data_IF_773990561273
#
_entry.id   IF_773990561273
#
_cell.length_a   1.000
_cell.length_b   1.000
_cell.length_c   1.000
_cell.angle_alpha   90.00
_cell.angle_beta   90.00
_cell.angle_gamma   90.00
#
_symmetry.space_group_name_H-M   'P 1'
#
loop_
_entity.id
_entity.type
_entity.pdbx_description
1 polymer ?
#
# COMPACT_ATOMS: atom_id res chain seq x y z
N UNK A 1 -12.73 -23.41 -58.57
CA UNK A 1 -11.95 -22.66 -59.46
C UNK A 1 -11.54 -21.60 -59.24
N UNK A 2 -10.29 -21.99 -59.34
CA UNK A 2 -9.40 -20.78 -59.68
C UNK A 2 -9.90 -19.22 -59.19
N UNK A 3 -9.20 -18.30 -59.23
CA UNK A 3 -7.31 -18.02 -59.98
C UNK A 3 -6.58 -17.48 -58.97
N UNK A 4 -5.30 -17.98 -58.84
CA UNK A 4 -4.04 -17.08 -59.43
C UNK A 4 -4.22 -16.03 -60.01
N UNK A 5 -3.76 -14.93 -60.04
CA UNK A 5 -2.59 -14.38 -60.87
C UNK A 5 -2.28 -12.76 -60.12
N UNK A 6 -0.76 -12.21 -60.52
CA UNK A 6 0.46 -11.42 -59.43
C UNK A 6 0.26 -10.16 -60.36
N UNK A 7 0.93 -9.02 -59.48
CA UNK A 7 1.74 -7.86 -59.87
C UNK A 7 3.24 -7.77 -59.77
N UNK A 8 3.65 -7.42 -60.62
CA UNK A 8 5.26 -7.55 -60.68
C UNK A 8 5.42 -5.93 -60.66
N UNK A 9 6.96 -5.63 -60.16
CA UNK A 9 7.74 -4.24 -59.34
C UNK A 9 7.69 -3.29 -59.94
N UNK A 10 7.94 -2.09 -59.34
CA UNK A 10 8.81 -0.79 -60.01
C UNK A 10 9.90 -0.36 -58.80
N UNK A 11 11.40 -0.21 -58.84
CA UNK A 11 12.18 -0.01 -59.57
C UNK A 11 12.58 1.23 -58.95
N UNK A 12 13.86 1.22 -58.59
CA UNK A 12 14.59 2.09 -57.73
C UNK A 12 15.20 3.57 -58.86
N UNK A 13 15.20 4.58 -58.87
CA UNK A 13 15.81 5.95 -58.96
C UNK A 13 15.86 7.61 -58.59
N UNK A 14 16.76 7.94 -58.07
CA UNK A 14 16.87 9.33 -58.04
C UNK A 14 15.70 10.16 -57.52
N UNK A 15 16.36 10.83 -56.11
CA UNK A 15 16.71 12.26 -55.96
C UNK A 15 17.74 12.27 -54.88
N UNK A 16 18.79 12.65 -55.72
CA UNK A 16 20.04 13.45 -54.58
C UNK A 16 19.89 15.37 -54.81
N UNK A 17 19.44 15.69 -53.17
CA UNK A 17 20.35 16.95 -52.62
C UNK A 17 18.93 17.41 -51.60
N UNK A 18 19.42 17.04 -50.39
CA UNK A 18 19.60 18.81 -48.51
C UNK A 18 21.07 17.98 -48.65
N UNK A 19 21.59 19.55 -48.57
CA UNK A 19 22.01 20.10 -48.04
C UNK A 19 22.86 20.35 -46.76
N UNK A 20 24.11 19.98 -46.67
CA UNK A 20 24.92 20.16 -45.52
C UNK A 20 24.27 20.91 -44.73
N UNK A 21 23.50 21.02 -43.72
CA UNK A 21 23.27 21.69 -42.40
C UNK A 21 23.90 21.30 -41.11
N UNK A 22 24.85 22.64 -40.39
CA UNK A 22 25.73 22.08 -39.37
C UNK A 22 24.56 20.90 -38.30
N UNK A 23 25.12 20.26 -38.12
CA UNK A 23 24.62 19.54 -36.75
C UNK A 23 24.62 20.36 -35.62
N UNK A 24 23.92 21.22 -35.46
CA UNK A 24 23.74 22.04 -33.87
C UNK A 24 23.76 20.61 -32.97
N UNK A 25 24.92 20.80 -31.97
CA UNK A 25 25.27 19.92 -30.81
C UNK A 25 23.80 20.39 -29.71
N UNK A 26 22.69 19.52 -30.61
CA UNK A 26 21.66 19.28 -29.92
C UNK A 26 22.54 17.97 -28.80
N UNK A 27 22.33 18.56 -27.14
CA UNK A 27 22.98 18.39 -25.88
C UNK A 27 22.71 16.71 -26.30
N UNK A 28 24.11 16.03 -25.40
CA UNK A 28 24.47 14.50 -25.40
C UNK A 28 23.76 14.54 -24.07
N UNK A 29 23.41 15.70 -23.34
CA UNK A 29 22.88 15.60 -21.63
C UNK A 29 21.41 14.63 -22.14
N UNK A 30 20.29 14.97 -23.14
CA UNK A 30 19.41 14.40 -23.29
C UNK A 30 19.05 12.93 -23.47
N UNK A 31 20.20 12.55 -24.11
CA UNK A 31 20.29 10.89 -24.55
C UNK A 31 21.06 9.83 -23.31
N UNK A 32 21.70 10.65 -21.88
CA UNK A 32 22.10 10.05 -21.08
C UNK A 32 21.81 9.56 -20.29
N UNK A 33 21.86 8.31 -19.50
CA UNK A 33 20.61 7.37 -18.43
C UNK A 33 21.43 8.05 -17.27
N UNK A 34 22.26 9.23 -16.93
CA UNK A 34 22.25 9.77 -15.95
C UNK A 34 21.12 10.81 -15.85
N UNK A 35 20.27 11.13 -16.51
CA UNK A 35 18.56 11.58 -16.32
C UNK A 35 18.27 10.99 -15.87
N UNK A 36 18.40 9.95 -15.10
CA UNK A 36 17.24 9.58 -14.16
C UNK A 36 17.72 9.45 -13.21
N UNK A 37 19.08 9.58 -12.91
CA UNK A 37 19.81 9.61 -11.33
C UNK A 37 19.07 10.81 -10.88
N UNK A 38 18.23 10.99 -9.86
CA UNK A 38 16.97 11.60 -8.95
C UNK A 38 17.75 13.09 -8.69
N UNK A 39 17.69 14.18 -9.07
CA UNK A 39 18.05 15.43 -8.21
C UNK A 39 17.05 15.30 -7.38
N UNK A 40 17.67 14.66 -6.11
CA UNK A 40 17.15 14.40 -4.98
C UNK A 40 16.71 16.09 -4.27
N UNK A 41 15.96 16.32 -3.96
CA UNK A 41 16.14 17.63 -2.60
C UNK A 41 15.10 17.28 -1.42
N UNK A 42 15.24 18.06 -0.55
CA UNK A 42 14.41 17.73 0.87
C UNK A 42 12.88 17.73 0.52
N UNK A 43 12.40 18.34 -0.47
CA UNK A 43 10.60 17.28 -0.82
C UNK A 43 10.58 16.62 -2.00
N UNK A 44 11.31 15.69 -2.40
CA UNK A 44 11.52 14.69 -3.24
C UNK A 44 10.53 13.68 -2.75
N UNK A 45 9.30 13.21 -3.42
CA UNK A 45 8.61 11.95 -2.71
C UNK A 45 9.28 10.84 -3.24
N UNK A 46 9.46 9.60 -1.89
CA UNK A 46 10.64 8.90 -2.69
C UNK A 46 9.74 7.33 -3.42
N UNK A 47 8.00 7.85 -3.35
CA UNK A 47 7.09 6.92 -4.47
C UNK A 47 7.60 7.52 -6.03
N UNK A 48 7.98 8.56 -6.27
CA UNK A 48 8.43 9.46 -7.42
C UNK A 48 9.59 9.19 -8.35
N UNK A 49 10.24 8.56 -7.45
CA UNK A 49 11.73 8.17 -8.03
C UNK A 49 11.65 7.10 -8.69
N UNK A 50 12.62 7.23 -9.34
CA UNK A 50 12.30 5.69 -10.45
C UNK A 50 13.34 4.79 -9.63
N UNK A 51 14.91 5.61 -9.26
CA UNK A 51 16.25 5.01 -8.36
C UNK A 51 16.23 5.17 -7.42
N UNK A 52 16.63 4.38 -5.90
CA UNK A 52 16.64 4.75 -4.89
C UNK A 52 17.17 5.90 -4.78
N UNK A 53 17.68 6.95 -4.05
CA UNK A 53 17.78 8.18 -3.33
C UNK A 53 19.05 8.51 -3.30
N UNK A 54 19.70 7.32 -2.99
CA UNK A 54 20.96 7.01 -2.79
C UNK A 54 21.85 6.94 -4.18
N UNK A 55 20.98 6.33 -5.28
CA UNK A 55 21.90 6.37 -6.22
C UNK A 55 22.20 7.62 -7.23
N UNK A 56 23.77 7.17 -7.55
CA UNK A 56 24.66 8.16 -7.81
C UNK A 56 25.82 7.37 -9.15
N UNK A 57 26.15 7.60 -9.72
CA UNK A 57 27.71 7.52 -10.45
C UNK A 57 28.86 7.84 -10.26
N UNK A 58 30.31 6.64 -9.96
CA UNK A 58 31.12 7.37 -9.49
C UNK A 58 31.82 7.92 -10.44
N UNK A 59 33.15 8.35 -10.50
CA UNK A 59 34.31 8.56 -11.38
C UNK A 59 34.79 7.87 -12.57
N UNK A 60 34.42 6.62 -12.50
CA UNK A 60 34.47 5.06 -12.93
C UNK A 60 33.60 5.24 -13.93
N UNK A 61 31.91 6.02 -13.89
CA UNK A 61 30.83 6.09 -14.76
C UNK A 61 30.01 4.17 -14.30
N UNK A 62 30.42 4.02 -13.08
CA UNK A 62 29.39 3.15 -12.51
C UNK A 62 28.14 3.83 -11.66
N UNK A 63 27.08 3.05 -11.43
CA UNK A 63 25.98 2.80 -10.71
C UNK A 63 26.49 2.75 -8.92
N UNK A 64 26.05 3.99 -8.29
CA UNK A 64 26.46 3.51 -6.83
C UNK A 64 25.21 3.24 -6.46
N UNK A 65 25.19 2.66 -5.53
CA UNK A 65 23.63 2.73 -4.06
C UNK A 65 24.13 2.26 -3.23
N UNK A 66 23.27 3.38 -2.18
CA UNK A 66 23.83 2.87 -0.68
C UNK A 66 25.43 3.40 0.01
N UNK A 67 26.03 4.35 -1.37
CA UNK A 67 27.46 4.95 -1.14
C UNK A 67 28.31 3.34 -1.98
N UNK A 68 27.81 2.07 -2.00
CA UNK A 68 28.74 1.22 -2.51
C UNK A 68 28.79 0.81 -4.11
N UNK A 69 29.78 0.60 -4.62
CA UNK A 69 29.47 0.29 -6.16
C UNK A 69 28.71 -0.94 -6.60
N UNK A 70 27.79 -0.93 -7.39
CA UNK A 70 26.98 -2.22 -8.01
C UNK A 70 28.20 -2.85 -8.90
N UNK A 71 28.83 -2.78 -9.14
CA UNK A 71 30.32 -3.87 -9.49
C UNK A 71 30.50 -4.41 -8.79
N UNK A 72 31.22 -3.96 -7.64
CA UNK A 72 31.83 -4.37 -6.26
C UNK A 72 30.64 -5.27 -6.01
N UNK A 73 29.81 -4.62 -5.70
CA UNK A 73 28.36 -5.67 -4.94
C UNK A 73 28.21 -7.10 -5.79
N UNK A 74 28.23 -6.83 -7.16
CA UNK A 74 27.94 -8.21 -8.15
C UNK A 74 29.29 -9.06 -7.79
N UNK A 75 30.49 -8.54 -8.12
CA UNK A 75 31.59 -9.43 -7.83
C UNK A 75 31.53 -10.12 -6.29
N UNK A 76 31.04 -9.50 -5.22
CA UNK A 76 30.57 -10.40 -4.47
C UNK A 76 29.71 -11.05 -3.55
N UNK A 77 28.68 -10.60 -4.39
CA UNK A 77 27.24 -11.14 -4.02
C UNK A 77 26.72 -12.19 -5.08
N UNK A 78 27.47 -12.01 -6.00
CA UNK A 78 26.70 -12.83 -7.20
C UNK A 78 25.34 -11.90 -8.52
N UNK A 79 25.02 -12.33 -9.54
CA UNK A 79 23.59 -11.96 -9.96
C UNK A 79 23.09 -13.18 -10.79
N UNK A 80 21.64 -13.28 -10.28
CA UNK A 80 20.72 -12.14 -9.88
C UNK A 80 20.56 -11.16 -8.61
N UNK A 81 20.84 -9.81 -8.44
CA UNK A 81 21.43 -9.36 -7.28
C UNK A 81 19.81 -8.05 -6.97
N UNK A 82 19.39 -8.76 -6.26
CA UNK A 82 18.14 -7.62 -5.42
C UNK A 82 19.18 -6.59 -4.30
N UNK A 83 19.15 -5.03 -4.23
CA UNK A 83 19.74 -4.30 -3.42
C UNK A 83 18.66 -3.28 -3.00
N UNK A 84 18.68 -3.29 -1.55
CA UNK A 84 17.83 -2.66 -1.11
C UNK A 84 18.47 -1.63 -0.66
N UNK A 85 18.28 -0.39 -0.74
CA UNK A 85 18.18 0.92 0.18
C UNK A 85 18.12 1.32 1.06
N UNK A 86 18.97 1.36 2.27
CA UNK A 86 17.94 1.17 3.77
C UNK A 86 17.64 3.12 3.90
N UNK A 87 18.61 3.69 3.57
CA UNK A 87 18.33 5.03 3.20
C UNK A 87 16.83 5.75 2.52
N UNK A 88 16.82 5.04 1.76
CA UNK A 88 15.17 4.99 0.93
C UNK A 88 14.40 4.28 1.51
N UNK A 89 14.14 3.12 1.92
CA UNK A 89 13.31 2.38 3.01
C UNK A 89 12.90 3.48 3.88
N UNK A 90 13.57 4.17 4.68
CA UNK A 90 13.65 4.68 6.05
C UNK A 90 12.96 6.24 5.89
N UNK A 91 13.48 6.95 5.05
CA UNK A 91 12.82 8.09 3.92
C UNK A 91 11.44 7.73 3.99
N UNK A 92 11.23 6.63 3.34
CA UNK A 92 9.52 6.77 2.95
C UNK A 92 8.57 6.44 4.13
N UNK A 93 9.10 5.57 5.20
CA UNK A 93 8.64 5.31 6.48
C UNK A 93 8.34 7.13 7.15
N UNK A 94 9.38 7.88 7.53
CA UNK A 94 9.50 9.09 8.16
C UNK A 94 8.39 10.37 7.07
N UNK A 95 8.46 9.94 5.51
CA UNK A 95 7.45 10.88 4.71
C UNK A 95 5.68 10.45 5.46
N UNK A 96 5.37 9.52 5.19
CA UNK A 96 4.41 9.08 5.49
C UNK A 96 4.11 9.39 6.88
N UNK A 97 4.76 9.08 8.32
CA UNK A 97 4.51 9.83 9.46
C UNK A 97 4.58 11.46 9.74
N UNK A 98 5.07 12.03 8.91
CA UNK A 98 5.37 13.37 8.98
C UNK A 98 4.21 14.35 8.12
N UNK A 99 4.00 13.40 6.94
CA UNK A 99 2.64 13.87 6.65
C UNK A 99 1.12 13.55 7.09
N UNK A 100 1.18 12.65 8.07
CA UNK A 100 0.15 12.00 8.34
C UNK A 100 -0.33 12.99 9.37
N UNK A 101 0.56 13.49 10.74
CA UNK A 101 0.68 14.25 11.70
C UNK A 101 0.97 15.81 11.36
N UNK A 102 1.17 16.51 9.87
CA UNK A 102 0.61 17.68 9.31
C UNK A 102 -0.61 17.55 9.30
N UNK A 103 -1.67 17.05 8.93
CA UNK A 103 -2.37 16.51 7.99
C UNK A 103 -3.85 16.22 8.74
N UNK A 104 -3.34 15.10 9.84
CA UNK A 104 -4.43 14.73 10.91
C UNK A 104 -4.35 14.97 11.98
N UNK A 105 -5.49 16.04 12.50
CA UNK A 105 -5.69 16.09 13.56
C UNK A 105 -5.92 14.99 14.81
N UNK A 106 -6.05 13.91 14.55
CA UNK A 106 -6.04 12.88 15.48
C UNK A 106 -5.41 12.28 15.68
N UNK A 107 -4.60 11.01 16.15
CA UNK A 107 -4.04 9.68 16.26
C UNK A 107 -4.17 8.90 15.00
N UNK A 108 -2.41 9.00 14.30
CA UNK A 108 -2.07 7.99 13.21
C UNK A 108 -1.40 7.16 13.33
N UNK A 109 -1.32 5.97 12.43
CA UNK A 109 -0.66 4.87 12.24
C UNK A 109 -0.29 4.67 11.22
N UNK A 110 0.94 4.37 10.86
CA UNK A 110 1.47 4.01 9.71
C UNK A 110 1.88 2.20 9.48
N UNK A 111 0.88 1.32 8.48
CA UNK A 111 1.27 0.09 9.10
C UNK A 111 2.02 -0.90 7.85
N UNK A 112 3.10 -1.13 7.91
CA UNK A 112 4.01 -1.67 6.53
C UNK A 112 3.01 -2.85 5.98
N UNK A 113 2.79 -2.99 4.79
CA UNK A 113 2.17 -3.56 4.10
C UNK A 113 2.95 -5.10 3.82
N UNK A 114 3.49 -6.11 4.73
CA UNK A 114 4.56 -7.14 4.36
C UNK A 114 4.65 -7.99 3.38
N UNK A 115 3.53 -7.98 2.91
CA UNK A 115 3.08 -8.82 1.29
C UNK A 115 4.01 -8.17 0.17
N UNK A 116 4.55 -7.09 0.38
CA UNK A 116 5.29 -6.34 -0.60
C UNK A 116 7.25 -6.70 0.12
N UNK A 117 7.20 -7.12 0.66
CA UNK A 117 8.73 -7.60 0.84
C UNK A 117 8.70 -8.15 2.42
N UNK A 118 8.43 -9.26 2.52
CA UNK A 118 8.61 -9.94 3.98
C UNK A 118 9.50 -10.75 4.43
N UNK A 119 10.77 -9.88 4.67
CA UNK A 119 12.11 -10.35 5.55
C UNK A 119 12.13 -9.93 6.76
N UNK A 120 13.29 -10.49 7.27
CA UNK A 120 13.47 -10.06 9.13
C UNK A 120 13.79 -8.77 9.13
N UNK A 121 14.90 -8.49 8.12
CA UNK A 121 15.58 -6.60 7.74
C UNK A 121 14.67 -5.91 7.49
N UNK A 122 13.89 -5.97 6.49
CA UNK A 122 12.65 -5.11 6.57
C UNK A 122 11.62 -4.70 7.73
N UNK A 123 11.46 -6.03 8.08
CA UNK A 123 10.23 -5.85 9.14
C UNK A 123 11.02 -4.96 10.24
N UNK A 124 12.19 -5.55 10.91
CA UNK A 124 13.09 -4.69 11.94
C UNK A 124 13.31 -3.33 11.32
N UNK A 125 13.93 -3.07 10.22
CA UNK A 125 13.64 -1.21 9.93
C UNK A 125 11.95 -0.78 10.37
N UNK A 126 11.29 -1.43 9.70
CA UNK A 126 9.81 -0.75 9.83
C UNK A 126 9.67 -0.42 11.61
N UNK A 127 9.53 -2.17 11.88
CA UNK A 127 9.79 -1.28 13.42
C UNK A 127 10.57 -0.65 13.93
N UNK A 128 11.81 -0.21 13.52
CA UNK A 128 12.91 0.86 14.17
C UNK A 128 12.58 2.31 13.92
N UNK A 129 11.63 2.57 12.70
CA UNK A 129 10.92 3.52 12.22
C UNK A 129 9.74 3.82 12.73
N UNK A 130 9.25 2.94 13.94
CA UNK A 130 8.34 2.80 14.55
C UNK A 130 6.85 2.89 13.66
N UNK A 131 6.83 2.48 12.57
CA UNK A 131 5.34 2.13 12.35
C UNK A 131 5.28 0.46 12.25
N UNK A 132 3.69 0.18 11.86
CA UNK A 132 3.25 -1.06 12.40
C UNK A 132 3.72 -1.90 11.28
N UNK A 133 3.29 -3.41 11.35
CA UNK A 133 3.35 -4.53 10.65
C UNK A 133 2.08 -4.95 10.07
N UNK A 134 1.76 -4.82 9.02
CA UNK A 134 0.69 -5.71 8.37
C UNK A 134 1.07 -7.18 7.80
N UNK A 135 0.28 -8.16 8.61
CA UNK A 135 0.91 -9.66 8.15
C UNK A 135 -0.08 -10.02 7.61
N UNK A 136 -0.24 -11.52 6.35
CA UNK A 136 -0.93 -11.91 5.68
C UNK A 136 -1.27 -13.61 5.85
N UNK A 137 0.07 -14.27 6.76
CA UNK A 137 0.21 -15.64 6.83
C UNK A 137 0.74 -15.31 8.37
N UNK A 138 0.64 -17.09 8.90
CA UNK A 138 1.47 -17.57 10.06
C UNK A 138 2.98 -16.82 9.63
N UNK A 139 3.60 -17.20 8.94
CA UNK A 139 4.99 -17.48 8.62
C UNK A 139 4.91 -15.76 8.77
N UNK A 140 4.49 -14.68 7.86
CA UNK A 140 4.79 -13.72 7.79
C UNK A 140 4.61 -12.75 9.34
N UNK A 141 4.08 -13.35 10.17
CA UNK A 141 3.37 -13.52 11.94
C UNK A 141 4.65 -13.55 12.50
N UNK A 142 5.50 -14.60 12.53
CA UNK A 142 6.46 -14.95 12.91
C UNK A 142 7.63 -13.92 12.45
N UNK A 143 7.87 -13.81 11.12
CA UNK A 143 8.80 -13.06 10.43
C UNK A 143 8.59 -11.46 11.66
N UNK A 144 7.98 -10.79 11.51
CA UNK A 144 7.47 -9.76 12.23
C UNK A 144 7.69 -9.76 13.43
N UNK A 145 7.05 -10.59 14.59
CA UNK A 145 7.88 -11.38 15.77
C UNK A 145 8.71 -11.51 16.27
N UNK A 146 9.86 -11.83 15.10
CA UNK A 146 11.27 -12.56 15.09
C UNK A 146 11.78 -10.89 15.02
N UNK A 147 11.39 -10.13 13.58
CA UNK A 147 11.95 -8.58 14.26
C UNK A 147 11.93 -7.48 14.92
N UNK A 148 11.24 -8.03 15.98
CA UNK A 148 10.44 -7.24 17.03
C UNK A 148 9.07 -6.52 17.30
N UNK A 149 8.26 -6.63 16.47
CA UNK A 149 7.13 -6.43 16.32
C UNK A 149 6.20 -7.25 17.63
N UNK A 150 5.15 -6.05 17.72
CA UNK A 150 4.45 -7.60 19.17
C UNK A 150 3.03 -6.91 19.19
N UNK A 151 2.15 -7.18 19.31
CA UNK A 151 1.02 -6.45 20.41
C UNK A 151 -0.30 -5.85 19.44
N UNK A 152 -0.03 -4.76 19.60
CA UNK A 152 -0.68 -3.89 19.17
C UNK A 152 0.18 -3.12 17.97
N UNK A 153 1.34 -3.68 17.43
CA UNK A 153 1.89 -2.92 16.24
C UNK A 153 1.98 -3.94 15.19
N UNK A 154 0.91 -5.12 15.51
CA UNK A 154 0.78 -6.33 14.45
C UNK A 154 -0.96 -5.94 13.83
N UNK A 155 -1.12 -5.76 12.33
CA UNK A 155 -2.42 -6.28 11.85
C UNK A 155 -2.64 -7.69 11.00
N UNK A 156 -3.05 -8.43 11.43
CA UNK A 156 -3.08 -9.72 10.86
C UNK A 156 -4.50 -10.10 9.81
N UNK A 157 -3.84 -9.88 8.58
CA UNK A 157 -4.71 -9.88 7.23
C UNK A 157 -4.52 -11.04 6.84
N UNK A 158 -5.74 -11.85 6.07
CA UNK A 158 -5.42 -13.09 4.84
C UNK A 158 -7.02 -13.60 4.87
N UNK A 159 -7.54 -13.51 3.77
CA UNK A 159 -9.22 -14.09 3.64
C UNK A 159 -9.31 -15.58 3.78
N UNK A 160 -8.48 -16.40 4.34
CA UNK A 160 -8.43 -17.58 4.94
C UNK A 160 -7.44 -17.91 5.76
N UNK A 161 -7.67 -17.25 6.88
CA UNK A 161 -6.77 -17.63 7.78
C UNK A 161 -7.08 -19.09 8.77
N UNK A 162 -6.20 -19.89 9.09
CA UNK A 162 -6.71 -21.32 9.44
C UNK A 162 -6.89 -21.22 11.10
N UNK A 163 -7.29 -21.91 11.63
CA UNK A 163 -7.56 -22.16 12.98
C UNK A 163 -6.08 -22.40 13.93
N UNK A 164 -5.26 -22.30 13.20
CA UNK A 164 -3.69 -22.32 13.92
C UNK A 164 -3.33 -20.75 13.60
N UNK A 165 -3.64 -20.28 12.50
CA UNK A 165 -3.09 -18.79 12.30
C UNK A 165 -3.74 -17.85 13.25
N UNK A 166 -5.32 -18.42 13.73
CA UNK A 166 -5.96 -17.51 14.30
C UNK A 166 -5.76 -17.83 15.92
N UNK A 167 -5.20 -18.79 15.98
CA UNK A 167 -4.60 -18.93 17.70
C UNK A 167 -3.05 -18.11 17.48
N UNK A 168 -2.83 -18.12 16.72
CA UNK A 168 -1.09 -17.82 16.39
C UNK A 168 -1.19 -16.03 16.46
N UNK A 169 -2.28 -15.68 16.14
CA UNK A 169 -2.60 -14.07 16.32
C UNK A 169 -2.84 -13.49 17.38
N UNK A 170 -3.90 -14.74 17.86
CA UNK A 170 -4.36 -14.33 19.63
C UNK A 170 -3.18 -14.69 20.40
N UNK A 171 -2.27 -15.60 20.34
CA UNK A 171 -1.11 -15.66 21.22
C UNK A 171 0.08 -14.62 21.30
N UNK A 172 0.03 -14.05 19.92
CA UNK A 172 0.45 -12.36 19.68
C UNK A 172 -0.31 -10.96 20.29
N UNK A 173 -1.47 -11.45 20.74
CA UNK A 173 -2.00 -9.87 20.53
C UNK A 173 -1.86 -9.01 19.61
N UNK A 174 -2.20 -9.12 18.63
CA UNK A 174 -1.98 -9.23 17.34
C UNK A 174 -3.51 -8.38 17.16
N UNK A 175 -3.81 -7.46 16.32
CA UNK A 175 -4.98 -6.83 15.79
C UNK A 175 -5.54 -7.60 14.76
N UNK A 176 -6.32 -8.87 14.88
CA UNK A 176 -6.96 -9.37 13.44
C UNK A 176 -7.95 -8.69 12.92
N UNK A 177 -7.42 -8.85 11.08
CA UNK A 177 -8.49 -7.77 10.53
C UNK A 177 -9.15 -9.35 9.49
N UNK A 178 -10.48 -9.23 10.12
CA UNK A 178 -11.83 -10.32 9.85
C UNK A 178 -11.79 -9.74 8.72
N UNK A 179 -12.07 -10.68 7.88
CA UNK A 179 -12.44 -10.99 6.45
C UNK A 179 -13.82 -11.48 6.04
N UNK A 180 -14.33 -12.66 6.48
CA UNK A 180 -15.30 -13.08 6.49
C UNK A 180 -16.26 -13.92 7.93
N UNK A 181 -17.51 -14.49 7.33
CA UNK A 181 -18.54 -14.87 8.29
C UNK A 181 -17.80 -15.94 9.13
N UNK A 182 -16.64 -17.09 8.28
CA UNK A 182 -16.43 -18.21 9.07
C UNK A 182 -15.09 -17.74 10.03
N UNK A 183 -14.91 -17.16 9.75
CA UNK A 183 -13.72 -16.98 10.06
C UNK A 183 -14.06 -15.69 11.59
N UNK A 184 -14.68 -14.71 11.34
CA UNK A 184 -15.34 -14.46 12.45
C UNK A 184 -15.92 -15.16 13.95
N UNK A 185 -16.83 -16.42 13.19
CA UNK A 185 -17.20 -16.94 14.39
C UNK A 185 -16.39 -18.16 14.54
N UNK A 186 -15.23 -18.09 13.88
CA UNK A 186 -14.09 -19.03 14.68
C UNK A 186 -13.37 -18.68 15.69
N UNK A 187 -13.20 -17.16 15.07
CA UNK A 187 -12.21 -16.73 16.29
C UNK A 187 -13.24 -16.40 17.80
N UNK A 188 -14.47 -16.07 17.20
CA UNK A 188 -15.21 -15.61 18.29
C UNK A 188 -15.23 -17.02 19.77
N UNK A 189 -15.32 -18.33 18.97
CA UNK A 189 -15.14 -19.16 19.69
C UNK A 189 -14.15 -19.98 20.01
N UNK A 190 -12.59 -19.57 19.54
CA UNK A 190 -11.63 -20.11 19.67
C UNK A 190 -10.84 -18.93 21.29
N UNK A 191 -11.30 -17.64 20.92
CA UNK A 191 -11.71 -16.18 21.89
C UNK A 191 -12.17 -16.78 23.20
N UNK A 192 -13.55 -17.24 23.53
CA UNK A 192 -13.98 -17.77 24.30
C UNK A 192 -13.57 -19.33 24.68
N UNK A 193 -13.06 -20.47 24.45
CA UNK A 193 -12.38 -21.34 24.58
C UNK A 193 -11.05 -20.77 25.10
N UNK A 194 -10.38 -19.69 24.94
CA UNK A 194 -9.14 -19.21 25.92
C UNK A 194 -9.21 -18.44 27.20
N UNK A 195 -10.66 -18.04 27.36
CA UNK A 195 -11.44 -16.53 28.20
C UNK A 195 -10.55 -15.78 27.18
N UNK A 196 -9.98 -15.42 26.51
CA UNK A 196 -9.06 -13.97 25.69
C UNK A 196 -10.47 -13.65 24.73
N UNK A 197 -10.36 -11.75 24.89
CA UNK A 197 -10.92 -11.20 23.93
C UNK A 197 -10.04 -11.23 22.82
N UNK A 198 -10.68 -11.42 21.76
CA UNK A 198 -10.09 -10.66 20.49
C UNK A 198 -10.08 -9.57 19.97
N UNK A 199 -9.29 -8.69 19.67
CA UNK A 199 -9.64 -7.18 18.96
C UNK A 199 -9.92 -6.79 17.73
N UNK A 200 -10.19 -6.99 16.77
CA UNK A 200 -10.57 -6.74 15.74
C UNK A 200 -10.35 -5.16 14.64
N UNK A 201 -10.33 -5.91 13.74
CA UNK A 201 -11.11 -4.75 12.75
C UNK A 201 -12.11 -6.01 11.64
N UNK A 202 -12.86 -4.73 11.02
CA UNK A 202 -13.32 -6.04 10.26
C UNK A 202 -13.40 -5.27 8.33
N UNK A 203 -12.83 -5.65 8.11
CA UNK A 203 -12.49 -5.58 6.28
C UNK A 203 -13.92 -5.85 5.88
N UNK A 204 -13.69 -4.48 4.92
CA UNK A 204 -15.23 -4.23 4.01
C UNK A 204 -14.65 -4.13 2.71
N UNK A 205 -15.93 -4.13 1.59
CA UNK A 205 -16.34 -4.08 0.47
C UNK A 205 -16.38 -2.81 0.40
N UNK A 206 -16.11 -1.72 -0.45
CA UNK A 206 -16.05 -0.41 -0.45
C UNK A 206 -17.53 0.42 -1.42
N UNK A 207 -17.00 -0.68 -3.15
CA UNK A 207 -18.17 -0.46 -3.90
C UNK A 207 -17.30 0.58 -4.97
N UNK A 208 -16.14 0.92 -4.26
CA UNK A 208 -14.32 1.52 -5.13
C UNK A 208 -13.99 0.87 -5.76
N UNK A 209 -13.30 0.12 -6.57
CA UNK A 209 -12.54 -0.59 -7.19
C UNK A 209 -11.84 0.86 -8.54
N UNK A 210 -10.40 0.86 -8.26
CA UNK A 210 -9.46 1.56 -9.19
C UNK A 210 -9.03 0.19 -9.53
N UNK A 211 -8.68 0.38 -11.14
CA UNK A 211 -7.95 -0.15 -12.26
C UNK A 211 -7.46 1.12 -12.76
N UNK A 212 -6.03 0.64 -13.00
CA UNK A 212 -5.01 1.17 -13.91
C UNK A 212 -6.17 2.07 -14.61
N UNK A 213 -5.97 3.44 -14.52
CA UNK A 213 -6.64 4.86 -15.27
C UNK A 213 -8.17 4.08 -15.37
N UNK A 214 -9.17 3.82 -14.63
CA UNK A 214 -10.12 3.79 -14.53
C UNK A 214 -10.99 3.84 -13.53
N UNK A 215 -11.57 4.85 -12.85
CA UNK A 215 -12.47 4.65 -11.51
C UNK A 215 -13.97 4.07 -12.08
N UNK A 216 -14.05 2.88 -11.24
CA UNK A 216 -15.29 2.09 -11.48
C UNK A 216 -16.04 2.00 -10.22
N UNK A 217 -16.99 2.79 -10.04
CA UNK A 217 -18.21 2.46 -8.72
C UNK A 217 -19.00 1.58 -8.98
N UNK A 218 -18.97 0.46 -8.79
CA UNK A 218 -20.19 -0.97 -9.19
C UNK A 218 -21.34 -0.76 -7.75
N UNK A 219 -22.10 -1.18 -7.73
CA UNK A 219 -23.33 -1.29 -6.79
C UNK A 219 -22.93 -3.23 -5.91
N UNK A 220 -22.13 -3.67 -6.88
CA UNK A 220 -21.50 -5.16 -6.67
C UNK A 220 -20.24 -5.52 -7.04
N UNK A 221 -19.12 -5.46 -6.02
CA UNK A 221 -17.87 -6.03 -6.52
C UNK A 221 -17.80 -7.79 -6.29
N UNK A 222 -17.29 -8.51 -7.32
CA UNK A 222 -16.90 -9.89 -6.92
C UNK A 222 -16.05 -9.93 -6.32
N UNK A 223 -15.58 -9.06 -4.79
CA UNK A 223 -14.24 -9.73 -3.88
C UNK A 223 -14.30 -10.32 -3.32
N UNK A 224 -13.68 -11.16 -3.33
CA UNK A 224 -12.98 -12.64 -2.76
C UNK A 224 -13.00 -11.77 -0.86
N UNK A 225 -12.67 -10.79 -0.66
CA UNK A 225 -12.35 -10.34 0.13
C UNK A 225 -13.07 -9.35 1.16
N UNK A 226 -13.53 -9.46 2.39
CA UNK A 226 -14.13 -8.78 3.21
C UNK A 226 -15.57 -8.77 2.67
N UNK A 227 -16.87 -8.21 3.80
CA UNK A 227 -18.01 -8.36 4.06
C UNK A 227 -18.22 -7.18 2.87
N UNK A 228 -19.53 -7.29 2.12
CA UNK A 228 -20.45 -6.69 1.27
C UNK A 228 -21.03 -5.78 2.10
N UNK A 229 -21.18 -4.59 1.79
CA UNK A 229 -22.41 -3.63 1.91
C UNK A 229 -23.81 -4.07 2.38
N UNK A 230 -24.09 -5.23 1.33
CA UNK A 230 -25.77 -5.72 2.76
C UNK A 230 -25.36 -6.88 3.01
N UNK A 231 -24.17 -7.05 4.27
CA UNK A 231 -24.28 -7.70 5.07
C UNK A 231 -23.70 -7.11 6.18
N UNK A 232 -23.56 -5.84 5.83
CA UNK A 232 -22.89 -4.71 7.32
C UNK A 232 -24.17 -5.07 8.31
N UNK A 233 -25.32 -4.73 8.63
CA UNK A 233 -26.13 -5.07 9.44
C UNK A 233 -26.28 -6.07 10.01
N UNK A 234 -26.11 -7.39 9.29
CA UNK A 234 -25.78 -8.52 9.89
C UNK A 234 -24.91 -8.85 10.73
N UNK A 235 -23.72 -8.72 10.36
CA UNK A 235 -22.54 -8.49 10.99
C UNK A 235 -22.51 -7.61 12.67
N UNK A 236 -22.68 -6.16 12.17
CA UNK A 236 -22.77 -5.73 13.87
C UNK A 236 -23.47 -6.27 14.72
N UNK A 237 -24.68 -6.68 13.78
CA UNK A 237 -25.83 -7.17 15.02
C UNK A 237 -25.55 -8.36 16.11
N UNK A 238 -24.63 -8.88 15.09
CA UNK A 238 -23.90 -10.57 15.46
C UNK A 238 -22.79 -10.23 16.24
N UNK A 239 -22.08 -8.67 16.48
CA UNK A 239 -20.82 -8.78 17.10
C UNK A 239 -21.86 -7.82 18.12
N UNK A 240 -22.59 -7.13 18.67
CA UNK A 240 -23.42 -6.62 19.21
C UNK A 240 -24.10 -7.78 20.43
N UNK A 241 -24.48 -8.40 19.74
CA UNK A 241 -25.57 -10.15 20.71
C UNK A 241 -24.33 -10.89 20.92
N UNK A 242 -23.51 -11.14 19.93
CA UNK A 242 -23.36 -12.89 20.13
C UNK A 242 -22.21 -13.19 20.02
N UNK A 243 -21.41 -12.05 20.14
CA UNK A 243 -19.71 -12.48 19.71
C UNK A 243 -19.16 -11.73 21.16
N UNK A 244 -19.51 -11.87 22.12
CA UNK A 244 -18.71 -11.70 23.50
C UNK A 244 -17.71 -11.65 23.68
N UNK A 245 -16.89 -12.16 22.72
CA UNK A 245 -15.62 -12.76 22.97
C UNK A 245 -14.46 -11.71 21.88
N UNK A 246 -15.49 -11.04 20.81
CA UNK A 246 -14.79 -9.98 20.18
C UNK A 246 -15.05 -8.35 20.68
N UNK A 247 -13.68 -7.91 20.26
CA UNK A 247 -13.46 -6.62 20.92
C UNK A 247 -13.61 -5.77 19.31
N UNK A 248 -14.51 -5.02 18.40
CA UNK A 248 -14.47 -4.63 17.03
C UNK A 248 -14.41 -3.18 17.61
N UNK A 249 -13.00 -3.01 17.32
CA UNK A 249 -12.36 -1.83 17.44
C UNK A 249 -12.56 -0.79 16.03
N UNK A 250 -12.52 -1.13 14.64
CA UNK A 250 -11.98 -0.79 13.75
C UNK A 250 -12.65 -1.15 12.16
N UNK A 251 -12.63 -0.42 11.10
CA UNK A 251 -12.78 -0.80 10.27
C UNK A 251 -11.26 -0.83 9.13
N UNK A 252 -11.46 -1.67 8.47
CA UNK A 252 -10.67 -1.78 7.44
C UNK A 252 -11.01 -1.84 5.71
N UNK A 253 -10.99 -0.99 4.78
CA UNK A 253 -10.88 -1.14 3.42
C UNK A 253 -9.85 -0.98 2.45
N UNK A 254 -9.95 -1.79 1.42
CA UNK A 254 -8.35 -1.53 0.78
C UNK A 254 -9.21 -1.58 -0.58
N UNK A 255 -8.74 -0.07 -1.75
CA UNK A 255 -9.47 -0.03 -3.22
C UNK A 255 -8.93 -0.57 -3.94
N UNK A 256 -7.47 -0.73 -3.89
CA UNK A 256 -6.81 -1.25 -5.41
C UNK A 256 -5.28 -1.22 -4.78
N UNK A 257 -4.50 -1.47 -6.11
CA UNK A 257 -2.76 -1.36 -5.90
C UNK A 257 -2.38 -0.11 -6.70
N UNK A 258 -1.46 0.64 -7.25
CA UNK A 258 -0.91 1.18 -8.11
C UNK A 258 -1.75 2.32 -8.64
N UNK A 259 -2.76 2.70 -7.73
CA UNK A 259 -3.53 3.80 -8.28
C UNK A 259 -2.91 5.32 -8.00
N UNK A 260 -2.66 6.00 -8.96
CA UNK A 260 -2.59 7.47 -9.48
C UNK A 260 -3.26 8.58 -8.79
N UNK A 261 -4.84 8.12 -9.18
CA UNK A 261 -6.09 9.11 -9.17
C UNK A 261 -5.68 9.38 -7.54
N UNK A 262 -6.18 10.91 -7.06
CA UNK A 262 -6.19 11.26 -5.61
C UNK A 262 -7.80 10.91 -5.09
N UNK A 263 -8.75 11.02 -6.14
CA UNK A 263 -10.00 11.36 -6.18
C UNK A 263 -10.74 9.67 -5.53
N UNK A 264 -10.46 8.56 -6.07
CA UNK A 264 -10.63 7.20 -4.67
C UNK A 264 -10.55 7.41 -3.41
N UNK A 265 -9.06 8.21 -3.09
CA UNK A 265 -8.63 7.79 -1.57
C UNK A 265 -9.46 8.96 -1.07
N UNK A 266 -9.80 10.28 -1.64
CA UNK A 266 -10.52 10.97 -0.80
C UNK A 266 -12.14 10.97 -1.06
N UNK A 267 -12.72 9.83 -1.74
CA UNK A 267 -14.47 9.28 -1.31
C UNK A 267 -14.43 8.06 -0.84
N UNK A 268 -13.21 7.51 -0.10
CA UNK A 268 -13.23 6.23 0.66
C UNK A 268 -13.79 6.31 2.08
N UNK A 269 -12.78 7.82 2.78
CA UNK A 269 -12.93 7.82 4.32
C UNK A 269 -14.92 8.28 4.28
N UNK A 270 -15.68 9.17 3.67
CA UNK A 270 -16.55 9.02 3.84
C UNK A 270 -17.39 7.71 3.63
N UNK A 271 -17.04 6.99 2.91
CA UNK A 271 -17.98 5.60 3.09
C UNK A 271 -17.43 5.05 4.37
N UNK A 272 -16.62 5.23 4.59
CA UNK A 272 -16.05 4.62 5.85
C UNK A 272 -16.74 5.38 7.34
N UNK A 273 -16.63 6.27 7.37
CA UNK A 273 -17.34 7.57 7.99
C UNK A 273 -19.30 7.02 8.27
N UNK A 274 -19.64 6.70 7.25
CA UNK A 274 -21.36 6.27 7.10
C UNK A 274 -21.08 5.02 7.27
N UNK A 275 -20.06 4.14 7.48
CA UNK A 275 -20.33 2.25 7.97
C UNK A 275 -19.90 2.61 9.71
N UNK A 276 -19.20 3.53 10.52
CA UNK A 276 -19.01 4.04 11.39
C UNK A 276 -20.31 4.47 12.37
N UNK A 277 -21.17 5.42 11.27
CA UNK A 277 -22.43 5.93 12.21
C UNK A 277 -23.66 4.62 12.33
N UNK A 278 -23.32 3.81 11.42
CA UNK A 278 -24.36 2.33 11.17
C UNK A 278 -23.73 1.33 12.15
N UNK A 279 -22.52 1.50 12.65
CA UNK A 279 -22.03 0.06 13.77
C UNK A 279 -22.33 0.98 15.37
N UNK A 280 -22.14 2.44 15.42
CA UNK A 280 -23.09 3.05 16.48
C UNK A 280 -24.18 2.80 16.82
N UNK A 281 -24.92 2.60 15.60
CA UNK A 281 -26.58 2.34 15.71
C UNK A 281 -26.68 1.05 16.51
N UNK A 282 -25.68 0.18 16.48
CA UNK A 282 -25.39 -0.95 17.16
C UNK A 282 -24.67 -1.36 17.98
N UNK A 283 -24.14 0.03 18.71
CA UNK A 283 -23.86 -0.28 20.09
C UNK A 283 -22.13 -0.39 19.99
N UNK A 284 -21.45 -0.35 18.40
CA UNK A 284 -20.04 -0.97 18.27
C UNK A 284 -19.44 0.61 18.48
N UNK A 285 -18.50 1.02 19.32
CA UNK A 285 -17.69 1.93 19.33
C UNK A 285 -16.38 2.05 18.85
N UNK A 286 -16.48 2.59 17.27
CA UNK A 286 -15.33 2.24 16.13
C UNK A 286 -13.98 3.22 16.74
N UNK A 287 -12.99 2.80 17.15
CA UNK A 287 -11.88 3.82 17.26
C UNK A 287 -10.89 4.05 16.60
N UNK A 288 -10.78 2.90 15.40
CA UNK A 288 -9.54 2.78 14.42
C UNK A 288 -10.76 2.35 12.71
N UNK A 289 -9.63 3.65 12.01
CA UNK A 289 -10.28 3.38 10.32
C UNK A 289 -8.90 3.40 9.89
N UNK A 290 -9.10 1.82 9.02
CA UNK A 290 -8.12 1.64 8.15
C UNK A 290 -8.29 2.08 6.42
N UNK A 291 -7.68 2.71 6.16
CA UNK A 291 -7.94 2.99 4.65
C UNK A 291 -7.52 2.17 3.94
N UNK A 292 -6.62 1.18 4.63
CA UNK A 292 -5.04 0.15 3.49
C UNK A 292 -4.79 1.05 2.51
N UNK A 293 -3.64 0.39 1.64
CA UNK A 293 -2.56 1.01 0.58
C UNK A 293 -3.15 1.35 -0.39
N UNK A 294 -2.28 1.13 -1.49
CA UNK A 294 -3.12 1.40 -3.07
C UNK A 294 -1.94 2.51 -3.68
N UNK A 295 -1.45 3.50 -2.94
CA UNK A 295 -0.78 5.08 -3.58
C UNK A 295 0.43 4.01 -4.49
N UNK A 296 0.06 4.72 -6.02
CA UNK A 296 1.51 4.25 -6.44
C UNK A 296 2.75 4.60 -6.54
N UNK A 297 3.73 3.57 -7.51
CA UNK A 297 4.93 4.47 -7.14
C UNK A 297 5.08 4.49 -9.12
N UNK A 298 6.50 4.59 -9.26
CA UNK A 298 6.73 5.15 -10.50
C UNK A 298 7.80 3.72 -10.83
N UNK A 299 7.56 2.94 -12.04
CA UNK A 299 8.30 2.00 -12.49
C UNK A 299 8.55 2.32 -14.30
N UNK A 300 7.93 3.12 -14.29
CA UNK A 300 8.52 4.11 -15.88
C UNK A 300 8.82 5.56 -15.67
N UNK A 301 9.53 6.11 -16.91
CA UNK A 301 9.30 7.29 -16.94
C UNK A 301 8.09 8.38 -17.44
N UNK A 302 6.99 7.45 -17.92
CA UNK A 302 5.76 8.11 -17.94
C UNK A 302 4.84 7.92 -16.81
N UNK A 303 4.89 7.08 -15.75
CA UNK A 303 4.25 7.07 -14.64
C UNK A 303 4.43 8.28 -13.51
N UNK A 304 3.24 8.83 -13.36
CA UNK A 304 3.10 10.17 -12.98
C UNK A 304 2.04 9.85 -11.40
N UNK A 305 2.67 9.02 -10.61
CA UNK A 305 2.38 9.17 -8.98
C UNK A 305 1.92 10.01 -8.31
N UNK A 306 0.76 10.64 -7.30
CA UNK A 306 1.05 11.84 -6.46
C UNK A 306 2.18 11.48 -5.40
N UNK A 307 2.94 12.43 -4.74
CA UNK A 307 3.38 12.27 -3.64
C UNK A 307 2.55 11.66 -2.99
N UNK A 308 3.95 10.96 -1.56
CA UNK A 308 3.05 10.52 -0.72
C UNK A 308 2.35 11.89 0.36
N UNK A 309 2.91 12.65 0.62
CA UNK A 309 2.56 13.85 0.72
C UNK A 309 1.10 14.29 0.49
N UNK A 310 0.81 14.36 -0.49
CA UNK A 310 -0.15 14.73 -1.57
C UNK A 310 -1.19 13.79 -1.31
N UNK A 311 -0.90 12.35 -1.32
CA UNK A 311 -1.83 11.22 -1.01
C UNK A 311 -2.43 11.61 0.51
N UNK A 312 -1.48 11.41 1.69
CA UNK A 312 -1.74 11.52 2.71
C UNK A 312 -2.36 12.94 3.34
N UNK A 313 -2.36 13.97 2.41
CA UNK A 313 -3.29 15.27 2.84
C UNK A 313 -4.71 15.13 2.52
N UNK A 314 -4.69 14.42 1.47
CA UNK A 314 -6.05 14.28 0.43
C UNK A 314 -6.69 13.39 1.55
N UNK A 315 -6.32 12.24 1.86
CA UNK A 315 -7.13 11.13 3.04
C UNK A 315 -7.21 11.55 4.14
N UNK A 316 -6.65 12.63 4.79
CA UNK A 316 -6.55 12.58 5.60
C UNK A 316 -7.14 13.92 6.32
N UNK A 317 -7.70 15.05 5.62
CA UNK A 317 -8.53 15.89 5.44
C UNK A 317 -10.08 15.27 4.93
N UNK A 318 -9.71 14.59 4.30
CA UNK A 318 -11.07 14.15 3.93
C UNK A 318 -11.86 13.43 4.76
N UNK A 319 -10.81 12.47 5.87
CA UNK A 319 -11.41 11.87 6.84
C UNK A 319 -11.91 13.17 7.84
N UNK A 320 -11.24 14.19 8.33
CA UNK A 320 -11.69 14.63 9.52
C UNK A 320 -12.77 15.55 8.78
N UNK A 321 -13.22 16.12 7.58
CA UNK A 321 -14.00 16.61 7.33
C UNK A 321 -15.13 15.83 7.63
N UNK A 322 -14.87 14.63 6.60
CA UNK A 322 -16.37 13.73 7.06
C UNK A 322 -16.64 13.52 8.40
N UNK A 323 -16.11 13.03 9.53
CA UNK A 323 -15.72 13.40 10.93
C UNK A 323 -16.67 14.68 11.44
N UNK A 324 -16.02 15.42 10.92
CA UNK A 324 -16.64 16.58 10.97
C UNK A 324 -18.23 17.15 10.72
N UNK A 325 -18.31 16.23 9.34
CA UNK A 325 -19.88 16.86 8.82
C UNK A 325 -20.88 16.01 9.67
N UNK A 326 -20.89 14.64 10.00
CA UNK A 326 -21.39 14.12 10.95
C UNK A 326 -21.24 14.02 12.54
N UNK A 327 -20.69 14.70 12.94
CA UNK A 327 -20.43 14.85 14.48
C UNK A 327 -19.60 13.97 15.13
N UNK A 328 -18.72 13.18 14.21
CA UNK A 328 -18.17 12.29 15.32
C UNK A 328 -16.90 12.34 15.42
N UNK A 329 -16.13 11.67 16.89
CA UNK A 329 -14.85 11.61 17.27
C UNK A 329 -14.33 11.35 15.95
N UNK A 330 -13.05 11.86 15.67
CA UNK A 330 -11.92 10.95 15.52
C UNK A 330 -11.20 9.87 15.56
N UNK A 331 -11.40 8.73 14.61
CA UNK A 331 -10.72 7.83 15.10
C UNK A 331 -9.14 7.88 14.55
N UNK A 332 -8.82 6.95 15.32
CA UNK A 332 -7.15 6.45 14.84
C UNK A 332 -6.99 6.34 12.73
N UNK A 333 -6.36 6.88 12.40
CA UNK A 333 -6.37 6.64 10.91
C UNK A 333 -5.24 6.25 10.82
N UNK A 334 -5.47 5.13 10.43
CA UNK A 334 -4.32 3.96 9.54
C UNK A 334 -4.30 3.82 8.24
N UNK A 335 -2.82 3.62 7.79
CA UNK A 335 -2.48 3.44 5.96
C UNK A 335 -1.89 2.24 6.12
N UNK A 336 -1.49 1.49 5.41
CA UNK A 336 -1.35 0.14 4.32
C UNK A 336 -0.13 0.19 3.69
N UNK A 337 0.82 1.33 3.45
CA UNK A 337 1.62 1.14 1.95
C UNK A 337 2.92 -0.34 2.35
N UNK A 338 2.91 -0.77 1.16
CA UNK A 338 3.91 -1.47 0.93
C UNK A 338 4.79 -1.18 -0.30
N UNK A 339 4.25 -0.88 -1.73
CA UNK A 339 5.01 -0.72 -2.74
C UNK A 339 5.32 0.89 -2.71
N UNK A 340 4.95 1.44 -2.13
CA UNK A 340 5.48 2.97 -1.82
C UNK A 340 6.52 3.51 -0.76
N UNK A 341 6.58 2.09 0.06
CA UNK A 341 7.27 2.09 0.82
C UNK A 341 8.54 1.22 0.61
N UNK A 342 8.80 0.11 -0.23
CA UNK A 342 9.58 -0.87 -0.40
C UNK A 342 9.80 -0.92 -1.95
#
# INVERSE_FOLDING_TARGET
>A
MVSNAPSAPLSVSDAANAENTPHQAGSAAASSSLRYLAQVTADTSVNQSLLPLSAAVNDKDHLMVGGCDVVDLVAQFGSPLYILDEQTLRTACRQYKQSFERYYPGESLIVYASKAWNCLAVCAIATQEGIAIDVVSGGELQTAISAGAKGDMLYFHGNNKSLDELKLGLEADARIVVDNWHELKSLNQLASERGTAATILLRLTPGIECHTHEYIQTGHIDSKFGFDPDQLEAVFAYLAKDAASIHCIGLHAHIGSQIFELQPHQDLPEVMVRWCQMAHQYGLSIQEIDIGGGLGIRYTESDDPPSIDQWAKTVCESLAAACRANDLPLPKLLCEPGRSLI
#
